data_IF_768397588868
#
_entry.id   IF_768397588868
#
_cell.length_a   1.000
_cell.length_b   1.000
_cell.length_c   1.000
_cell.angle_alpha   90.00
_cell.angle_beta   90.00
_cell.angle_gamma   90.00
#
_symmetry.space_group_name_H-M   'P 1'
#
loop_
_entity.id
_entity.type
_entity.pdbx_description
1 polymer ?
#
# COMPACT_ATOMS: atom_id res chain seq x y z
N UNK A 1 13.30 -6.23 5.12
CA UNK A 1 12.03 -5.36 6.08
C UNK A 1 11.14 -6.58 6.75
N UNK A 2 11.38 -6.09 8.55
CA UNK A 2 10.82 -6.75 8.91
C UNK A 2 9.30 -6.49 9.99
N UNK A 3 9.12 -5.32 8.45
CA UNK A 3 7.50 -4.46 9.19
C UNK A 3 6.38 -5.68 9.57
N UNK A 4 6.05 -7.03 8.92
CA UNK A 4 5.52 -7.83 9.14
C UNK A 4 5.28 -8.32 10.12
N UNK A 5 6.53 -9.21 10.62
CA UNK A 5 7.05 -9.78 12.10
C UNK A 5 6.85 -8.80 12.82
N UNK A 6 6.78 -7.43 12.86
CA UNK A 6 6.94 -6.43 14.31
C UNK A 6 5.57 -6.82 14.33
N UNK A 7 4.94 -6.23 13.36
CA UNK A 7 3.37 -5.72 13.30
C UNK A 7 2.90 -7.44 14.22
N UNK A 8 2.89 -8.74 13.35
CA UNK A 8 2.36 -10.07 13.71
C UNK A 8 2.70 -10.49 15.54
N UNK A 9 3.93 -9.80 16.20
CA UNK A 9 4.89 -9.49 17.35
C UNK A 9 3.78 -8.52 18.17
N UNK A 10 3.35 -7.39 17.76
CA UNK A 10 2.73 -6.29 18.26
C UNK A 10 1.42 -6.70 18.43
N UNK A 11 0.62 -7.55 17.46
CA UNK A 11 -0.57 -8.01 17.86
C UNK A 11 -0.90 -9.20 18.80
N UNK A 12 0.37 -10.13 18.76
CA UNK A 12 0.50 -10.74 20.01
C UNK A 12 0.49 -10.48 21.53
N UNK A 13 1.45 -9.24 21.25
CA UNK A 13 2.12 -8.86 22.69
C UNK A 13 0.68 -8.24 23.63
N UNK A 14 -0.16 -7.77 22.43
CA UNK A 14 -1.49 -6.84 23.04
C UNK A 14 -2.78 -8.02 22.66
N UNK A 15 -3.01 -9.46 22.75
CA UNK A 15 -3.83 -10.03 22.89
C UNK A 15 -5.01 -9.82 21.43
N UNK A 16 -3.77 -9.28 20.35
CA UNK A 16 -5.24 -9.39 19.41
C UNK A 16 -5.06 -10.19 18.31
N UNK A 17 -5.70 -10.33 17.83
CA UNK A 17 -6.19 -11.88 16.67
C UNK A 17 -6.73 -11.32 15.41
N UNK A 18 -6.83 -10.12 14.82
CA UNK A 18 -7.52 -9.39 13.82
C UNK A 18 -6.95 -8.14 13.78
N UNK A 19 -6.45 -7.84 12.07
CA UNK A 19 -6.01 -6.99 11.89
C UNK A 19 -6.59 -6.29 10.32
N UNK A 20 -6.96 -5.43 10.23
CA UNK A 20 -7.90 -4.96 9.39
C UNK A 20 -7.31 -3.46 8.61
N UNK A 21 -7.01 -3.10 7.44
CA UNK A 21 -6.93 -1.69 7.13
C UNK A 21 -8.43 -0.92 6.84
N UNK A 22 -8.36 0.09 7.48
CA UNK A 22 -9.46 1.44 7.46
C UNK A 22 -10.16 1.41 6.47
N UNK A 23 -11.17 1.42 5.88
CA UNK A 23 -11.96 1.88 4.30
C UNK A 23 -11.11 2.88 4.21
N UNK A 24 -11.36 4.26 4.79
CA UNK A 24 -10.76 5.47 4.06
C UNK A 24 -9.21 5.45 4.17
N UNK A 25 -8.38 4.61 4.87
CA UNK A 25 -6.85 5.04 5.14
C UNK A 25 -6.32 3.60 3.58
N UNK A 26 -7.35 2.71 3.04
CA UNK A 26 -6.86 2.18 1.97
C UNK A 26 -7.31 2.55 0.78
N UNK A 27 -8.68 3.78 0.83
CA UNK A 27 -8.68 4.44 -0.60
C UNK A 27 -7.43 5.75 -0.38
N UNK A 28 -7.12 5.99 0.67
CA UNK A 28 -6.39 7.27 0.85
C UNK A 28 -4.77 6.99 0.17
N UNK A 29 -4.64 5.73 0.52
CA UNK A 29 -3.37 4.88 0.33
C UNK A 29 -3.23 4.43 -1.58
N UNK A 30 -4.50 4.08 -2.02
CA UNK A 30 -4.97 4.27 -3.73
C UNK A 30 -4.64 5.12 -4.41
N UNK A 31 -5.23 6.50 -3.79
CA UNK A 31 -5.52 7.82 -4.19
C UNK A 31 -3.74 8.06 -4.12
N UNK A 32 -3.06 8.25 -2.78
CA UNK A 32 -1.58 8.36 -2.94
C UNK A 32 -0.51 7.80 -4.32
N UNK A 33 -0.34 6.07 -4.54
CA UNK A 33 -0.49 5.47 -5.25
C UNK A 33 -0.51 6.12 -7.18
N UNK A 34 -2.03 6.48 -7.61
CA UNK A 34 -2.61 6.95 -8.51
C UNK A 34 -2.18 7.89 -8.93
N UNK A 35 -2.15 9.06 -8.24
CA UNK A 35 -1.23 10.73 -7.89
C UNK A 35 0.11 10.36 -8.03
N UNK A 36 0.70 9.56 -7.23
CA UNK A 36 2.27 9.64 -7.40
C UNK A 36 2.72 9.36 -9.20
N UNK A 37 1.60 7.84 -9.26
CA UNK A 37 2.02 7.50 -10.90
C UNK A 37 1.47 8.37 -12.12
N UNK A 38 0.31 9.65 -11.61
CA UNK A 38 -0.01 10.31 -12.99
C UNK A 38 0.67 11.17 -13.69
N UNK A 39 1.70 11.36 -12.57
CA UNK A 39 3.19 12.56 -13.64
C UNK A 39 4.16 11.54 -14.28
N UNK A 40 3.91 10.58 -14.78
CA UNK A 40 4.85 9.15 -15.18
C UNK A 40 4.68 8.99 -16.42
N UNK A 41 5.51 8.63 -17.04
CA UNK A 41 5.66 7.60 -18.23
C UNK A 41 4.96 6.54 -18.26
N UNK A 42 4.51 5.77 -17.26
CA UNK A 42 3.49 4.52 -16.44
C UNK A 42 2.43 4.52 -18.10
N UNK A 43 2.16 5.46 -17.82
CA UNK A 43 0.63 5.32 -18.85
C UNK A 43 0.60 5.47 -20.39
N UNK A 44 1.74 6.01 -20.67
CA UNK A 44 2.11 5.67 -22.29
C UNK A 44 2.47 4.76 -23.00
N UNK A 45 2.50 3.37 -21.93
CA UNK A 45 3.29 2.04 -22.45
C UNK A 45 1.95 1.41 -23.12
N UNK A 46 1.13 1.19 -24.64
CA UNK A 46 0.25 0.60 -24.63
C UNK A 46 -0.21 -0.45 -23.82
N UNK A 47 0.98 -1.68 -23.54
CA UNK A 47 0.50 -3.16 -23.12
C UNK A 47 1.81 -3.04 -22.19
N UNK A 48 1.21 -3.05 -21.17
CA UNK A 48 2.55 -3.03 -19.16
C UNK A 48 1.25 -4.05 -18.31
N UNK A 49 2.51 -4.63 -18.24
CA UNK A 49 2.15 -5.29 -16.45
C UNK A 49 1.90 -4.66 -15.80
N UNK A 50 2.41 -3.27 -15.03
CA UNK A 50 2.62 -2.61 -14.04
C UNK A 50 1.18 -1.41 -14.21
N UNK A 51 0.91 -1.47 -14.97
CA UNK A 51 -0.75 -0.77 -15.33
C UNK A 51 -1.91 -1.85 -15.53
N UNK A 52 -1.59 -2.89 -16.10
CA UNK A 52 -2.46 -4.28 -16.25
C UNK A 52 -3.71 -4.13 -17.81
N UNK A 53 -2.18 -3.37 -18.27
CA UNK A 53 -3.40 -3.03 -20.31
C UNK A 53 -2.59 -4.03 -20.89
N UNK A 54 -1.77 -4.69 -20.20
CA UNK A 54 -1.22 -6.55 -21.09
C UNK A 54 -2.47 -7.49 -20.93
N UNK A 55 -3.57 -7.05 -20.02
CA UNK A 55 -4.94 -7.86 -20.09
C UNK A 55 -6.03 -7.60 -20.77
N UNK A 56 -6.55 -8.02 -21.62
CA UNK A 56 -8.03 -7.34 -21.88
C UNK A 56 -9.18 -7.73 -21.38
N UNK A 57 -9.75 -6.16 -21.42
CA UNK A 57 -10.90 -5.83 -20.64
C UNK A 57 -10.74 -5.79 -18.77
N UNK A 58 -9.34 -6.14 -18.12
CA UNK A 58 -8.49 -5.84 -17.13
C UNK A 58 -8.66 -4.30 -17.08
N UNK A 59 -9.16 -3.30 -15.84
CA UNK A 59 -9.00 -2.10 -15.72
C UNK A 59 -7.32 -1.88 -15.47
N UNK A 60 -7.35 -0.65 -16.32
CA UNK A 60 -5.79 0.59 -16.61
C UNK A 60 -5.58 0.71 -15.46
N UNK A 61 -5.13 0.54 -14.55
CA UNK A 61 -4.13 1.48 -13.47
C UNK A 61 -2.86 1.24 -12.54
N UNK A 62 -2.14 2.16 -12.06
CA UNK A 62 -0.60 1.57 -11.66
C UNK A 62 -1.05 0.58 -10.23
N UNK A 63 -0.38 -0.64 -10.26
CA UNK A 63 -0.52 -1.63 -9.38
C UNK A 63 0.17 -1.72 -8.29
N UNK A 64 1.43 -0.57 -8.79
CA UNK A 64 2.46 -0.53 -7.80
C UNK A 64 2.50 0.76 -7.43
N UNK A 65 3.88 1.00 -5.94
CA UNK A 65 4.13 2.10 -5.68
C UNK A 65 5.40 2.34 -6.51
N UNK A 66 4.90 3.93 -6.75
CA UNK A 66 6.35 4.75 -7.82
C UNK A 66 6.76 5.27 -6.58
N UNK A 67 6.69 5.91 -5.84
CA UNK A 67 7.29 6.79 -4.68
C UNK A 67 8.69 6.72 -4.22
N UNK A 68 9.15 5.64 -4.61
CA UNK A 68 10.66 5.03 -4.39
C UNK A 68 10.47 4.45 -2.38
N UNK A 69 11.70 3.13 -3.34
CA UNK A 69 11.38 2.24 -1.76
C UNK A 69 12.08 3.12 -0.34
N UNK A 70 12.74 4.40 -0.39
CA UNK A 70 13.00 5.60 0.77
C UNK A 70 11.22 6.01 1.52
N UNK A 71 10.70 6.09 0.48
CA UNK A 71 9.29 6.85 1.07
C UNK A 71 8.48 5.30 0.96
N UNK A 72 8.18 4.48 0.44
CA UNK A 72 7.45 3.40 0.90
C UNK A 72 7.94 3.04 2.47
N UNK A 73 9.23 2.53 2.62
CA UNK A 73 9.98 2.43 4.08
C UNK A 73 9.42 2.99 5.24
N UNK A 74 9.30 4.64 5.07
CA UNK A 74 9.28 5.80 5.67
C UNK A 74 7.49 5.52 5.97
N UNK A 75 6.71 5.56 5.01
CA UNK A 75 5.50 4.90 5.37
C UNK A 75 4.83 3.76 6.37
N UNK A 76 5.60 2.69 5.67
CA UNK A 76 5.88 1.54 6.73
C UNK A 76 5.61 2.15 8.21
N UNK A 77 7.02 2.42 8.39
CA UNK A 77 7.25 2.98 9.65
C UNK A 77 6.27 3.80 10.48
N UNK A 78 5.80 5.25 9.56
CA UNK A 78 4.97 5.97 10.29
C UNK A 78 3.59 5.08 10.70
N UNK A 79 3.26 4.03 9.99
CA UNK A 79 1.95 2.92 10.22
C UNK A 79 2.63 2.02 11.74
N UNK A 80 3.95 2.04 12.03
CA UNK A 80 3.86 0.83 13.22
C UNK A 80 4.66 2.41 14.10
N UNK A 81 5.06 3.25 14.26
CA UNK A 81 5.40 3.98 15.29
C UNK A 81 3.87 4.86 15.85
N UNK A 82 3.02 4.82 14.89
CA UNK A 82 1.79 5.47 15.66
C UNK A 82 0.67 4.23 16.06
N UNK A 83 1.08 2.92 16.49
CA UNK A 83 0.73 2.36 16.83
C UNK A 83 -0.27 1.36 15.92
N UNK A 84 -0.20 1.46 14.25
CA UNK A 84 -1.38 0.70 13.54
C UNK A 84 -2.65 1.75 13.46
N UNK A 85 -2.75 2.58 13.95
CA UNK A 85 -3.87 3.60 13.78
C UNK A 85 -4.55 3.62 12.34
N UNK A 86 -3.95 3.22 11.19
CA UNK A 86 -4.93 2.80 10.29
C UNK A 86 -5.41 1.86 10.30
N UNK A 87 -5.39 1.43 11.55
CA UNK A 87 -5.61 -0.58 11.04
C UNK A 87 -6.86 -0.25 12.63
N UNK A 88 -7.97 -1.43 12.13
CA UNK A 88 -8.50 -2.05 13.30
C UNK A 88 -8.12 -3.06 14.08
N UNK A 89 -7.96 -3.05 15.17
CA UNK A 89 -7.51 -4.46 15.82
C UNK A 89 -8.39 -5.06 16.47
N UNK A 90 -8.58 -6.31 17.07
CA UNK A 90 -9.25 -6.87 17.59
C UNK A 90 -8.73 -8.42 17.81
#
# INVERSE_FOLDING_TARGET
SNWLAECLKYMRDNDFTRIETKRAEEEAWRRLVLETASKKLFYEAETSSYTGSNVPGKHVELMAFSGGLPAYIKKCSEAADQGYRAFELS
#
